data_IF_951467560107
#
_entry.id   IF_951467560107
#
_cell.length_a   1.000
_cell.length_b   1.000
_cell.length_c   1.000
_cell.angle_alpha   90.00
_cell.angle_beta   90.00
_cell.angle_gamma   90.00
#
_symmetry.space_group_name_H-M   'P 1'
#
loop_
_entity.id
_entity.type
_entity.pdbx_description
1 polymer ?
#
# COMPACT_ATOMS: atom_id res chain seq x y z
N UNK A 1 -8.10 -6.45 -13.70
CA UNK A 1 -8.27 -5.34 -12.87
C UNK A 1 -8.59 -6.06 -11.21
N UNK A 2 -8.28 -4.63 -10.81
CA UNK A 2 -9.07 -4.61 -9.30
C UNK A 2 -10.25 -5.02 -9.01
N UNK A 3 -10.83 -5.63 -8.55
CA UNK A 3 -12.54 -5.96 -7.87
C UNK A 3 -12.81 -5.50 -6.70
N UNK A 4 -13.47 -4.34 -6.15
CA UNK A 4 -13.40 -3.88 -5.21
C UNK A 4 -14.70 -4.07 -4.55
N UNK A 5 -14.94 -4.62 -2.91
CA UNK A 5 -15.85 -5.08 -2.48
C UNK A 5 -17.12 -4.05 -2.60
N UNK A 6 -16.98 -2.71 -2.73
CA UNK A 6 -18.19 -1.83 -3.45
C UNK A 6 -18.84 -2.39 -4.48
N UNK A 7 -18.17 -2.79 -5.69
CA UNK A 7 -18.00 -3.42 -7.14
C UNK A 7 -19.35 -4.52 -7.04
N UNK A 8 -18.98 -5.32 -6.32
CA UNK A 8 -19.09 -6.34 -5.67
C UNK A 8 -20.32 -6.96 -5.10
N UNK A 9 -20.27 -5.65 -3.76
CA UNK A 9 -22.05 -5.34 -3.21
C UNK A 9 -23.30 -4.71 -4.17
N UNK A 10 -22.71 -3.76 -4.94
CA UNK A 10 -23.42 -3.07 -5.79
C UNK A 10 -23.81 -4.16 -7.36
N UNK A 11 -23.45 -5.14 -7.27
CA UNK A 11 -23.70 -5.48 -8.35
C UNK A 11 -23.43 -5.26 -9.48
N UNK A 12 -22.45 -4.60 -9.33
CA UNK A 12 -21.34 -4.24 -10.87
C UNK A 12 -20.88 -4.96 -11.50
N UNK A 13 -19.92 -6.02 -10.72
CA UNK A 13 -19.31 -7.48 -11.36
C UNK A 13 -20.12 -7.98 -11.51
N UNK A 14 -21.53 -8.60 -11.22
CA UNK A 14 -21.88 -9.88 -11.19
C UNK A 14 -22.16 -10.29 -12.83
N UNK A 15 -21.94 -9.79 -14.27
CA UNK A 15 -21.57 -9.92 -15.29
C UNK A 15 -20.49 -10.11 -15.93
N UNK A 16 -19.80 -9.75 -15.12
CA UNK A 16 -18.14 -10.11 -15.81
C UNK A 16 -17.59 -11.42 -15.65
N UNK A 17 -16.88 -12.36 -16.37
CA UNK A 17 -16.71 -13.88 -16.23
C UNK A 17 -15.42 -13.34 -16.39
N UNK A 18 -14.73 -13.78 -14.82
CA UNK A 18 -13.40 -13.91 -14.40
C UNK A 18 -12.78 -15.20 -14.79
N UNK A 19 -11.45 -15.24 -15.42
CA UNK A 19 -10.63 -16.60 -16.02
C UNK A 19 -10.10 -16.69 -14.80
N UNK A 20 -9.56 -16.07 -13.75
CA UNK A 20 -9.43 -16.21 -12.47
C UNK A 20 -9.71 -15.25 -11.57
N UNK A 21 -9.43 -15.56 -10.39
CA UNK A 21 -9.69 -14.62 -9.43
C UNK A 21 -8.43 -14.12 -8.18
N UNK A 22 -7.93 -13.65 -7.45
CA UNK A 22 -6.62 -13.62 -7.11
C UNK A 22 -7.39 -12.74 -5.60
N UNK A 23 -7.39 -13.59 -4.14
CA UNK A 23 -7.23 -13.17 -3.35
C UNK A 23 -5.81 -12.98 -2.61
N UNK A 24 -5.35 -11.61 -2.19
CA UNK A 24 -4.30 -11.18 -1.98
C UNK A 24 -3.75 -11.00 -0.24
N UNK A 25 -5.17 -10.15 0.06
CA UNK A 25 -5.43 -9.93 1.74
C UNK A 25 -6.72 -9.12 1.57
N UNK A 26 -6.81 -9.17 3.24
CA UNK A 26 -8.06 -7.86 3.40
C UNK A 26 -7.69 -7.56 5.63
N UNK A 27 -7.71 -6.28 5.28
CA UNK A 27 -7.68 -5.63 6.08
C UNK A 27 -8.50 -4.49 6.73
N UNK A 28 -8.19 -3.60 7.84
CA UNK A 28 -9.29 -2.66 8.28
C UNK A 28 -9.55 -1.79 7.02
N UNK A 29 -10.30 -1.88 6.25
CA UNK A 29 -10.91 -0.16 5.53
C UNK A 29 -12.20 -0.87 4.67
N UNK A 30 -13.10 0.64 4.59
CA UNK A 30 -14.22 0.31 3.53
C UNK A 30 -15.25 0.18 5.05
N UNK A 31 -15.30 0.43 6.23
CA UNK A 31 -15.74 0.05 7.59
C UNK A 31 -16.81 1.11 7.82
N UNK A 32 -16.81 2.33 7.10
CA UNK A 32 -17.63 3.61 6.58
C UNK A 32 -19.16 2.62 5.88
N UNK A 33 -18.41 1.97 4.94
CA UNK A 33 -19.59 1.28 3.63
C UNK A 33 -20.30 -0.13 4.53
N UNK A 34 -19.12 -0.86 4.90
CA UNK A 34 -19.20 -2.49 5.74
C UNK A 34 -20.00 -2.20 6.34
N UNK A 35 -19.51 -1.47 8.01
CA UNK A 35 -19.90 -1.89 8.98
C UNK A 35 -18.88 -2.31 10.00
N UNK A 36 -18.57 -3.51 9.38
CA UNK A 36 -17.25 -4.79 10.03
C UNK A 36 -16.59 -5.19 8.99
N UNK A 37 -15.95 -5.94 9.33
CA UNK A 37 -14.84 -6.95 8.89
C UNK A 37 -15.53 -7.99 8.26
N UNK A 38 -16.51 -8.34 9.05
CA UNK A 38 -17.55 -9.77 8.38
C UNK A 38 -17.66 -9.67 7.14
N UNK A 39 -18.57 -8.57 6.93
CA UNK A 39 -19.32 -7.66 5.65
C UNK A 39 -18.53 -7.83 4.85
N UNK A 40 -17.52 -6.75 5.30
CA UNK A 40 -16.10 -6.90 3.76
C UNK A 40 -15.92 -7.86 3.62
N UNK A 41 -15.20 -8.65 4.07
CA UNK A 41 -15.11 -10.12 4.04
C UNK A 41 -15.98 -10.72 2.80
N UNK A 42 -17.62 -10.79 3.50
CA UNK A 42 -18.50 -11.59 2.69
C UNK A 42 -19.14 -10.51 1.54
N UNK A 43 -18.79 -9.64 0.99
CA UNK A 43 -18.86 -8.65 0.06
C UNK A 43 -17.34 -9.34 -1.05
N UNK A 44 -16.42 -9.85 -0.68
CA UNK A 44 -15.63 -9.82 -1.80
C UNK A 44 -15.39 -11.47 -1.75
N UNK A 45 -16.05 -12.18 -0.58
CA UNK A 45 -16.09 -13.93 -0.51
C UNK A 45 -17.36 -14.24 -1.82
N UNK A 46 -18.25 -13.39 -2.01
CA UNK A 46 -19.05 -13.53 -2.99
C UNK A 46 -18.52 -13.91 -4.08
N UNK A 47 -17.80 -12.72 -4.64
CA UNK A 47 -17.06 -13.04 -6.44
C UNK A 47 -16.42 -14.61 -6.66
N UNK A 48 -15.85 -15.02 -5.30
CA UNK A 48 -15.09 -16.75 -5.46
C UNK A 48 -15.81 -17.33 -5.62
N UNK A 49 -17.53 -17.38 -4.90
CA UNK A 49 -18.76 -18.64 -4.88
C UNK A 49 -19.25 -18.62 -6.03
N UNK A 50 -19.75 -17.52 -6.43
CA UNK A 50 -20.44 -17.20 -7.53
C UNK A 50 -20.01 -17.51 -8.42
N UNK A 51 -20.77 -18.34 -9.76
CA UNK A 51 -19.88 -19.18 -10.66
C UNK A 51 -18.86 -20.00 -10.45
N UNK A 52 -17.79 -19.75 -9.45
CA UNK A 52 -17.08 -20.51 -8.90
C UNK A 52 -15.85 -20.20 -10.35
N UNK A 53 -15.42 -19.29 -10.40
CA UNK A 53 -14.34 -19.30 -11.19
C UNK A 53 -13.12 -19.88 -10.89
N UNK A 54 -11.97 -20.08 -11.93
CA UNK A 54 -10.73 -20.24 -11.10
C UNK A 54 -9.75 -19.32 -9.93
N UNK A 55 -9.62 -19.90 -8.92
CA UNK A 55 -8.98 -19.01 -8.23
C UNK A 55 -7.31 -19.38 -7.58
N UNK A 56 -6.61 -18.07 -7.28
CA UNK A 56 -5.86 -18.06 -6.23
C UNK A 56 -6.04 -17.63 -5.26
N UNK A 57 -5.54 -18.35 -3.70
CA UNK A 57 -6.04 -17.54 -2.55
C UNK A 57 -4.86 -17.62 -1.95
N UNK A 58 -3.82 -16.49 -1.32
CA UNK A 58 -3.33 -16.08 -0.11
C UNK A 58 -3.61 -16.67 0.92
N UNK A 59 -3.09 -17.48 1.25
CA UNK A 59 -3.09 -18.30 2.64
C UNK A 59 -2.19 -17.80 3.88
N UNK A 60 -1.57 -16.90 3.65
CA UNK A 60 -0.66 -16.05 4.71
C UNK A 60 -1.42 -15.40 5.41
N UNK A 61 -2.59 -14.74 5.33
CA UNK A 61 -3.85 -13.81 5.23
C UNK A 61 -5.04 -14.45 6.07
N UNK A 62 -5.10 -14.14 7.02
CA UNK A 62 -6.43 -14.98 8.10
C UNK A 62 -7.75 -15.27 6.58
N UNK A 63 -8.21 -14.02 6.67
CA UNK A 63 -9.78 -14.20 5.77
C UNK A 63 -9.38 -14.74 4.54
N UNK A 64 -8.25 -15.11 3.90
CA UNK A 64 -7.58 -16.14 2.52
C UNK A 64 -7.51 -17.65 3.22
N UNK A 65 -7.12 -17.76 4.21
CA UNK A 65 -7.44 -18.72 5.05
C UNK A 65 -8.81 -19.76 5.40
N UNK A 66 -9.85 -18.95 5.61
CA UNK A 66 -10.94 -19.10 5.95
C UNK A 66 -11.72 -18.89 4.19
N UNK A 67 -11.20 -18.05 3.19
CA UNK A 67 -11.79 -18.27 1.97
C UNK A 67 -11.23 -19.40 1.34
N UNK A 68 -9.97 -19.84 1.61
CA UNK A 68 -9.71 -21.54 0.92
C UNK A 68 -10.32 -22.72 1.50
N UNK A 69 -10.82 -22.41 2.79
CA UNK A 69 -11.65 -23.72 3.24
C UNK A 69 -13.12 -23.76 2.38
N UNK A 70 -13.18 -22.35 1.86
CA UNK A 70 -14.26 -22.35 1.15
C UNK A 70 -14.55 -22.80 -0.53
N UNK A 71 -12.85 -22.79 -0.74
CA UNK A 71 -13.05 -23.03 -1.90
C UNK A 71 -11.54 -24.00 -2.27
N UNK A 72 -11.85 -25.59 -1.41
CA UNK A 72 -10.44 -26.22 -1.72
C UNK A 72 -10.05 -26.73 -2.88
N UNK A 73 -10.61 -26.33 -4.06
CA UNK A 73 -10.31 -26.26 -5.45
C UNK A 73 -9.34 -25.03 -6.05
N UNK A 74 -9.11 -24.27 -5.08
CA UNK A 74 -8.38 -23.20 -5.18
C UNK A 74 -7.04 -23.53 -5.06
N UNK A 75 -5.96 -22.61 -5.64
CA UNK A 75 -4.41 -22.86 -5.95
C UNK A 75 -4.29 -22.47 -4.80
N UNK A 76 -3.06 -22.15 -3.72
CA UNK A 76 -2.94 -21.44 -2.27
C UNK A 76 -1.72 -20.84 -2.46
N UNK A 77 -1.58 -19.87 -2.49
CA UNK A 77 -0.04 -19.35 -1.86
C UNK A 77 0.31 -18.39 -0.97
N UNK A 78 1.98 -18.21 -0.52
CA UNK A 78 1.64 -17.22 0.53
C UNK A 78 3.33 -17.68 1.05
N UNK A 79 3.94 -16.70 2.44
CA UNK A 79 5.32 -17.26 2.89
C UNK A 79 4.51 -18.10 3.86
N UNK A 80 4.19 -18.88 4.26
CA UNK A 80 3.85 -20.22 4.87
C UNK A 80 3.74 -21.21 4.84
N UNK A 81 4.16 -22.12 5.35
CA UNK A 81 4.48 -23.77 5.07
C UNK A 81 3.07 -24.44 4.29
N UNK A 82 2.01 -24.10 4.54
CA UNK A 82 0.92 -24.80 3.90
C UNK A 82 0.38 -24.09 2.71
N UNK A 83 1.04 -23.56 2.31
CA UNK A 83 0.79 -22.70 0.64
C UNK A 83 1.41 -24.06 -0.35
N UNK A 84 0.39 -23.98 -1.31
CA UNK A 84 0.42 -24.88 -2.66
C UNK A 84 2.49 -23.76 -3.26
N UNK A 85 2.09 -23.06 -3.42
CA UNK A 85 2.82 -21.57 -4.06
C UNK A 85 4.11 -21.09 -2.52
N UNK A 86 4.78 -21.40 -2.61
CA UNK A 86 5.24 -20.84 -1.63
C UNK A 86 6.72 -19.95 -1.92
N UNK A 87 7.43 -19.41 -1.15
CA UNK A 87 8.79 -18.14 -2.08
C UNK A 87 9.73 -18.91 -2.68
N UNK A 88 10.08 -20.03 -2.38
CA UNK A 88 10.89 -21.13 -3.11
C UNK A 88 10.55 -21.27 -4.93
N UNK A 89 9.36 -20.75 -5.18
CA UNK A 89 8.56 -20.79 -6.60
C UNK A 89 9.46 -19.14 -6.67
N UNK A 90 9.94 -18.45 -6.76
CA UNK A 90 10.64 -16.97 -6.77
C UNK A 90 12.18 -17.83 -7.23
N UNK A 91 12.85 -18.60 -6.47
CA UNK A 91 13.99 -19.04 -6.43
C UNK A 91 14.32 -18.72 -8.34
N UNK A 92 15.49 -18.01 -8.68
CA UNK A 92 16.13 -17.29 -9.74
C UNK A 92 15.64 -16.56 -10.39
N UNK A 93 14.68 -15.65 -9.99
CA UNK A 93 13.28 -14.41 -10.14
C UNK A 93 14.67 -13.36 -10.13
N UNK A 94 15.37 -12.55 -10.72
CA UNK A 94 15.37 -11.32 -9.95
C UNK A 94 14.42 -10.11 -9.96
N UNK A 95 13.60 -10.29 -9.18
CA UNK A 95 12.64 -9.39 -9.04
C UNK A 95 13.32 -7.95 -8.68
N UNK A 96 13.32 -6.91 -9.20
CA UNK A 96 13.10 -5.29 -8.94
C UNK A 96 13.03 -4.79 -8.04
N UNK A 97 11.29 -5.20 -7.62
CA UNK A 97 10.80 -4.96 -7.06
C UNK A 97 10.64 -4.69 -5.26
N UNK A 98 11.24 -4.37 -4.66
CA UNK A 98 11.77 -4.64 -3.20
C UNK A 98 10.50 -5.23 -2.07
N UNK A 99 11.07 -5.50 -1.38
CA UNK A 99 10.12 -6.09 0.26
C UNK A 99 9.05 -7.12 -0.15
N UNK A 100 8.66 -7.71 1.18
CA UNK A 100 8.36 -8.86 1.18
C UNK A 100 6.67 -8.56 0.26
N UNK A 101 6.33 -7.72 0.92
CA UNK A 101 4.70 -7.36 0.44
C UNK A 101 4.92 -7.33 -1.33
N UNK A 102 5.81 -6.97 -2.09
CA UNK A 102 5.96 -7.49 -3.45
C UNK A 102 6.26 -8.71 -3.75
N UNK A 103 7.47 -9.47 -3.02
CA UNK A 103 7.12 -10.92 -3.37
C UNK A 103 6.02 -11.89 -3.05
N UNK A 104 4.86 -11.59 -1.83
CA UNK A 104 4.11 -11.87 -1.68
C UNK A 104 2.91 -11.76 -3.05
N UNK A 105 3.15 -10.03 -3.94
CA UNK A 105 2.54 -9.96 -5.37
C UNK A 105 2.92 -11.04 -6.34
N UNK A 106 4.26 -10.80 -6.19
CA UNK A 106 5.04 -11.30 -7.37
C UNK A 106 4.70 -13.37 -7.61
N UNK A 107 4.58 -13.68 -6.26
CA UNK A 107 3.49 -15.59 -5.96
C UNK A 107 1.94 -15.31 -6.05
N UNK A 108 1.50 -14.35 -6.21
CA UNK A 108 -0.10 -14.32 -6.39
C UNK A 108 -0.01 -14.05 -7.90
N UNK A 109 0.80 -13.35 -8.75
CA UNK A 109 0.65 -12.98 -9.96
C UNK A 109 1.11 -14.08 -10.70
N UNK A 110 2.65 -14.91 -10.25
CA UNK A 110 2.65 -16.00 -10.72
C UNK A 110 1.87 -17.33 -10.60
N UNK A 111 1.00 -17.50 -9.56
CA UNK A 111 -0.23 -18.52 -9.19
C UNK A 111 -1.41 -18.67 -10.32
N UNK A 112 -1.35 -17.31 -10.44
CA UNK A 112 -2.47 -16.85 -11.21
C UNK A 112 -2.13 -17.09 -12.80
N UNK A 113 -1.00 -16.81 -13.24
CA UNK A 113 -0.63 -17.14 -14.57
C UNK A 113 0.00 -18.72 -14.52
N UNK A 114 -0.18 -19.29 -14.12
CA UNK A 114 0.25 -21.05 -13.69
C UNK A 114 -1.38 -21.47 -14.39
N UNK A 115 -2.64 -20.91 -13.05
CA UNK A 115 -4.07 -20.90 -13.72
C UNK A 115 -3.99 -20.56 -14.95
N UNK A 116 -3.20 -20.03 -15.59
CA UNK A 116 -4.48 -19.24 -16.80
C UNK A 116 -3.07 -20.53 -17.81
N UNK A 117 -1.97 -21.22 -17.55
CA UNK A 117 -1.64 -21.84 -18.67
C UNK A 117 -0.43 -21.04 -19.09
N UNK A 118 0.24 -20.11 -18.70
CA UNK A 118 1.21 -19.50 -18.90
C UNK A 118 2.75 -20.60 -18.57
N UNK A 119 3.66 -20.56 -19.14
CA UNK A 119 4.75 -21.41 -18.60
C UNK A 119 5.71 -20.52 -18.08
N UNK A 120 6.52 -21.42 -17.36
CA UNK A 120 7.34 -20.85 -16.04
C UNK A 120 8.54 -19.85 -16.68
N UNK A 121 9.19 -19.88 -17.65
CA UNK A 121 10.00 -19.00 -18.36
C UNK A 121 9.07 -18.05 -18.85
N UNK A 122 7.99 -17.88 -19.07
CA UNK A 122 7.34 -16.38 -19.59
C UNK A 122 6.87 -15.75 -18.68
N UNK A 123 6.80 -16.66 -17.29
CA UNK A 123 6.28 -15.92 -16.18
C UNK A 123 7.51 -15.50 -15.18
N UNK A 124 8.60 -15.96 -15.27
CA UNK A 124 10.09 -15.56 -14.62
C UNK A 124 9.97 -14.55 -15.62
N UNK A 125 10.26 -14.25 -16.88
CA UNK A 125 10.35 -13.15 -17.50
C UNK A 125 9.70 -11.49 -17.43
N UNK A 126 8.79 -11.79 -17.15
CA UNK A 126 7.89 -10.88 -17.12
C UNK A 126 7.39 -10.54 -15.83
N UNK A 127 7.75 -11.04 -14.66
CA UNK A 127 8.20 -11.11 -13.42
C UNK A 127 9.51 -10.12 -13.23
N UNK A 128 10.38 -10.55 -13.68
CA UNK A 128 11.91 -9.40 -14.06
C UNK A 128 11.63 -8.32 -14.16
N UNK A 129 10.98 -8.35 -15.75
CA UNK A 129 11.00 -7.14 -16.54
C UNK A 129 9.94 -5.96 -15.85
N UNK A 130 9.39 -6.04 -14.35
CA UNK A 130 8.52 -5.22 -13.93
C UNK A 130 9.45 -4.44 -13.04
N UNK A 131 9.73 -3.34 -13.25
CA UNK A 131 11.04 -2.21 -12.65
C UNK A 131 9.92 -1.58 -11.72
N UNK A 132 9.16 -1.37 -11.07
CA UNK A 132 8.62 -0.30 -10.81
C UNK A 132 6.96 -0.60 -10.85
N UNK A 133 5.99 -0.22 -9.59
CA UNK A 133 4.78 0.11 -10.02
C UNK A 133 4.66 1.31 -9.49
N UNK A 134 3.67 2.47 -10.33
CA UNK A 134 4.00 4.09 -10.02
C UNK A 134 2.95 3.82 -8.68
N UNK A 135 3.87 4.62 -7.38
CA UNK A 135 3.16 5.33 -6.13
C UNK A 135 3.25 3.73 -5.29
N UNK A 136 4.13 2.67 -5.80
CA UNK A 136 3.91 1.52 -4.72
C UNK A 136 5.36 1.31 -4.69
N UNK A 137 5.82 1.58 -3.45
CA UNK A 137 7.84 1.48 -2.81
C UNK A 137 8.16 2.21 -3.96
N UNK A 138 7.89 3.06 -4.67
CA UNK A 138 8.57 4.09 -5.28
C UNK A 138 9.39 4.75 -5.10
N UNK A 139 10.66 4.33 -5.47
CA UNK A 139 11.93 4.92 -5.40
C UNK A 139 11.85 6.67 -6.14
N UNK A 140 12.37 7.69 -5.49
CA UNK A 140 12.59 9.03 -6.02
C UNK A 140 14.10 9.45 -6.02
N UNK A 141 14.84 9.86 -7.03
CA UNK A 141 16.37 9.63 -6.78
C UNK A 141 16.49 11.05 -7.78
N UNK A 142 17.24 11.97 -7.58
CA UNK A 142 17.76 13.31 -8.12
C UNK A 142 19.35 13.54 -7.88
N UNK A 143 19.61 12.26 -7.40
CA UNK A 143 21.03 12.26 -7.29
C UNK A 143 21.45 12.73 -5.77
N UNK A 144 20.33 13.15 -4.54
CA UNK A 144 20.62 12.52 -3.13
C UNK A 144 21.52 11.47 -2.13
N UNK A 145 21.81 11.58 -1.20
CA UNK A 145 22.91 11.08 -0.66
C UNK A 145 21.82 9.72 -0.47
N UNK A 146 20.48 9.84 0.12
CA UNK A 146 19.24 9.18 0.79
C UNK A 146 18.16 8.75 -0.04
N UNK A 147 17.45 7.68 0.14
CA UNK A 147 16.20 7.37 -0.31
C UNK A 147 15.60 7.47 -0.24
N UNK A 148 14.23 8.07 -0.72
CA UNK A 148 12.94 8.50 -0.71
C UNK A 148 12.02 7.57 -1.31
N UNK A 149 11.15 7.05 -0.87
CA UNK A 149 9.90 5.83 -1.12
C UNK A 149 8.53 6.68 -0.72
N UNK A 150 7.73 6.82 -1.84
CA UNK A 150 6.60 6.94 -2.46
C UNK A 150 5.69 6.12 -2.24
N UNK A 151 4.45 5.76 -1.60
CA UNK A 151 3.88 4.82 -1.41
C UNK A 151 2.33 5.08 -1.36
N UNK A 152 1.39 4.41 -1.96
CA UNK A 152 0.06 4.30 -1.51
C UNK A 152 -0.23 3.97 -0.30
N UNK A 153 0.19 3.95 1.27
CA UNK A 153 0.08 3.33 1.94
C UNK A 153 -0.93 3.92 3.14
N UNK A 154 -2.13 4.02 2.61
CA UNK A 154 -3.27 4.79 3.39
C UNK A 154 -4.40 3.59 4.58
N UNK A 155 -3.58 3.14 4.61
CA UNK A 155 -3.90 1.82 5.83
C UNK A 155 -3.06 1.70 7.05
N UNK A 156 -3.42 1.15 8.07
CA UNK A 156 -2.51 0.55 9.24
C UNK A 156 -1.70 -0.11 8.76
N UNK A 157 -1.99 -1.30 7.83
CA UNK A 157 -1.50 -2.57 7.48
C UNK A 157 -0.10 -2.46 6.69
N UNK A 158 -0.76 -1.44 5.70
CA UNK A 158 0.01 -1.19 4.89
C UNK A 158 1.55 0.01 5.56
N UNK A 159 0.65 0.69 5.99
CA UNK A 159 2.07 1.73 6.72
C UNK A 159 3.00 1.27 7.43
N UNK A 160 2.86 -0.03 8.28
CA UNK A 160 3.27 -0.84 8.91
C UNK A 160 3.84 -1.57 8.38
N UNK A 161 3.62 -2.13 7.07
CA UNK A 161 4.40 -2.94 6.26
C UNK A 161 5.73 -2.05 5.11
N UNK A 162 5.22 -0.96 5.28
CA UNK A 162 6.14 -0.17 3.98
C UNK A 162 7.15 0.60 5.10
N UNK A 163 7.00 1.01 6.59
CA UNK A 163 8.12 1.49 7.57
C UNK A 163 8.67 0.27 7.68
N UNK A 164 8.42 -1.09 8.15
CA UNK A 164 9.02 -2.23 8.34
C UNK A 164 10.23 -2.42 7.37
N UNK A 165 9.83 -2.57 6.07
CA UNK A 165 10.43 -2.66 4.52
C UNK A 165 11.68 -1.55 4.63
N UNK A 166 11.50 -0.14 4.29
CA UNK A 166 12.13 1.17 4.77
C UNK A 166 13.35 0.67 5.25
N UNK A 167 12.69 0.25 7.07
CA UNK A 167 13.66 0.35 7.97
C UNK A 167 15.15 -0.83 7.70
N UNK A 168 14.53 -2.32 6.81
CA UNK A 168 15.89 -2.70 6.29
C UNK A 168 16.41 -1.76 4.92
N UNK A 169 16.90 -0.89 4.76
CA UNK A 169 17.00 0.07 3.67
C UNK A 169 17.97 0.89 4.15
N UNK A 170 17.67 1.34 5.31
CA UNK A 170 18.31 2.38 6.20
C UNK A 170 19.93 1.79 7.22
N UNK A 171 20.24 2.35 6.97
CA UNK A 171 21.54 2.62 8.45
C UNK A 171 21.40 4.04 8.89
N UNK A 172 21.02 4.59 8.69
CA UNK A 172 20.48 6.48 9.63
C UNK A 172 18.98 5.97 9.87
N UNK A 173 18.64 6.93 9.86
CA UNK A 173 16.71 7.74 10.12
C UNK A 173 15.86 6.97 9.31
N UNK A 174 15.11 6.55 10.15
CA UNK A 174 13.35 6.45 8.74
C UNK A 174 12.56 7.74 9.07
N UNK A 175 12.53 8.75 8.21
CA UNK A 175 11.85 9.50 8.24
C UNK A 175 10.07 9.46 7.93
N UNK A 176 9.03 9.50 8.19
CA UNK A 176 7.71 9.40 7.31
C UNK A 176 6.89 10.27 7.23
N UNK A 177 6.53 10.64 6.06
CA UNK A 177 5.56 11.54 6.01
C UNK A 177 4.43 10.91 5.86
N UNK A 178 2.95 10.89 6.28
CA UNK A 178 1.64 10.74 6.23
C UNK A 178 0.56 11.25 6.74
N UNK A 179 -0.64 11.42 6.12
CA UNK A 179 -2.31 11.86 6.62
C UNK A 179 -2.94 10.84 6.08
N UNK A 180 -4.42 11.17 6.45
CA UNK A 180 -5.72 10.25 6.27
C UNK A 180 -6.35 10.98 5.76
N UNK A 181 -7.00 10.26 4.36
CA UNK A 181 -8.35 11.13 4.20
C UNK A 181 -9.61 11.88 4.81
N UNK A 182 -10.07 12.58 4.57
CA UNK A 182 -11.53 12.85 5.05
C UNK A 182 -12.71 11.82 4.84
N UNK A 183 -13.75 12.10 5.09
CA UNK A 183 -14.63 11.42 4.15
C UNK A 183 -14.06 10.02 4.67
N UNK A 184 -13.54 9.09 5.06
CA UNK A 184 -13.24 7.79 5.10
C UNK A 184 -13.71 6.96 6.89
N UNK A 185 -12.96 5.60 6.38
CA UNK A 185 -12.83 5.23 7.94
C UNK A 185 -11.82 5.89 9.20
N UNK A 186 -12.59 6.28 10.04
CA UNK A 186 -11.90 7.29 11.18
C UNK A 186 -11.23 6.29 11.98
N UNK A 187 -11.60 4.87 12.34
CA UNK A 187 -11.24 4.58 13.39
C UNK A 187 -9.54 3.81 12.82
N UNK A 188 -9.04 4.33 11.58
CA UNK A 188 -7.39 3.78 10.94
C UNK A 188 -7.05 4.95 11.56
N UNK A 189 -7.28 6.21 11.80
CA UNK A 189 -6.56 7.35 12.11
C UNK A 189 -5.70 7.38 13.33
N UNK A 190 -6.05 6.93 14.41
CA UNK A 190 -5.02 7.03 15.87
C UNK A 190 -4.11 5.59 15.44
N UNK A 191 -4.58 4.55 14.64
CA UNK A 191 -3.66 3.54 14.45
C UNK A 191 -2.48 3.81 13.48
N UNK A 192 -2.83 4.22 12.42
CA UNK A 192 -1.87 4.98 11.74
C UNK A 192 -0.71 6.25 12.34
N UNK A 193 -1.17 6.93 13.58
CA UNK A 193 -0.36 7.31 14.31
C UNK A 193 0.69 7.05 14.81
N UNK A 194 -0.29 5.53 15.41
CA UNK A 194 0.28 5.20 16.41
C UNK A 194 1.77 4.21 15.63
N UNK A 195 1.43 3.60 14.97
CA UNK A 195 2.39 3.25 13.92
C UNK A 195 3.50 4.11 13.26
N UNK A 196 3.38 5.23 12.72
CA UNK A 196 3.91 5.92 12.43
C UNK A 196 5.42 6.55 13.60
N UNK A 197 4.53 6.74 14.70
CA UNK A 197 5.39 7.34 15.89
C UNK A 197 6.15 6.25 16.07
N UNK A 198 5.55 4.61 16.65
CA UNK A 198 6.52 3.62 17.06
C UNK A 198 7.61 3.15 15.77
N UNK A 199 7.64 3.17 14.42
CA UNK A 199 8.28 2.52 13.64
C UNK A 199 9.06 3.38 12.92
N UNK A 200 8.85 4.94 12.66
CA UNK A 200 9.93 6.31 12.52
C UNK A 200 10.50 6.84 13.67
N UNK A 201 11.65 6.99 12.80
CA UNK A 201 12.30 7.99 13.92
C UNK A 201 12.08 9.33 13.98
N UNK A 202 11.49 9.21 12.48
CA UNK A 202 11.39 10.81 12.34
C UNK A 202 9.71 10.72 11.88
N UNK A 203 8.64 11.09 12.45
CA UNK A 203 6.85 10.75 11.80
C UNK A 203 6.60 12.74 11.90
N UNK A 204 6.33 12.81 10.61
CA UNK A 204 5.97 14.03 10.02
C UNK A 204 3.94 14.06 9.64
N UNK A 205 2.99 14.36 10.52
CA UNK A 205 1.73 13.81 10.47
C UNK A 205 1.28 15.43 9.51
N UNK A 206 0.54 15.26 8.42
CA UNK A 206 -0.08 15.92 7.65
C UNK A 206 -0.94 15.91 6.69
N UNK A 207 -1.93 16.64 5.48
CA UNK A 207 -3.23 16.06 4.97
C UNK A 207 -2.57 15.62 4.04
N UNK A 208 -3.64 14.69 3.55
CA UNK A 208 -3.69 14.03 2.58
C UNK A 208 -4.87 14.34 1.39
N UNK A 209 -6.09 13.88 1.09
CA UNK A 209 -7.69 14.82 0.84
C UNK A 209 -8.50 15.00 2.27
N UNK A 210 -8.51 16.33 2.21
CA UNK A 210 -9.50 16.43 3.78
C UNK A 210 -11.20 16.32 3.29
N UNK A 211 -11.23 16.13 1.72
CA UNK A 211 -12.20 16.40 1.52
C UNK A 211 -13.81 17.03 1.94
N UNK A 212 -14.60 16.67 2.49
CA UNK A 212 -15.24 18.25 3.52
C UNK A 212 -15.11 17.76 5.04
N UNK A 213 -14.09 17.21 5.52
CA UNK A 213 -14.04 17.40 6.88
C UNK A 213 -12.63 18.73 6.70
N UNK A 214 -12.51 18.95 8.24
CA UNK A 214 -11.16 20.19 8.30
C UNK A 214 -10.27 19.31 8.32
N UNK A 215 -8.86 19.52 7.87
CA UNK A 215 -7.96 19.16 8.10
C UNK A 215 -7.10 19.12 9.60
N UNK A 216 -7.48 19.87 9.88
CA UNK A 216 -7.17 20.10 11.57
C UNK A 216 -7.51 19.15 12.16
N UNK A 217 -8.78 18.48 11.94
CA UNK A 217 -9.83 17.52 12.63
C UNK A 217 -8.75 16.59 12.45
N UNK A 218 -8.52 16.46 11.26
CA UNK A 218 -8.52 14.67 10.51
C UNK A 218 -7.21 14.35 11.53
N UNK A 219 -6.03 15.24 11.51
CA UNK A 219 -4.73 15.42 12.06
C UNK A 219 -4.79 15.24 13.72
N UNK A 220 -5.36 15.65 14.64
CA UNK A 220 -6.04 15.99 16.10
C UNK A 220 -6.55 14.64 15.87
N UNK A 221 -7.30 13.55 15.20
CA UNK A 221 -8.03 12.20 15.13
C UNK A 221 -6.33 11.00 15.13
N UNK A 222 -5.34 11.58 14.37
CA UNK A 222 -4.11 10.79 14.25
C UNK A 222 -3.63 10.85 15.18
N UNK A 223 -3.58 12.53 15.95
CA UNK A 223 -2.66 12.47 17.23
C UNK A 223 -3.00 11.68 18.28
N UNK A 224 -4.55 11.64 18.68
CA UNK A 224 -4.90 10.68 19.53
C UNK A 224 -4.31 9.06 20.03
N UNK A 225 -3.76 8.52 18.74
CA UNK A 225 -3.03 7.34 18.57
C UNK A 225 -0.86 7.45 18.75
N UNK A 226 -0.39 8.59 18.95
CA UNK A 226 0.56 8.99 18.93
C UNK A 226 1.46 8.70 20.17
N UNK A 227 2.28 8.15 19.96
CA UNK A 227 3.14 7.49 21.06
C UNK A 227 4.51 8.07 21.24
N UNK A 228 4.75 8.82 21.90
CA UNK A 228 5.87 10.22 22.21
C UNK A 228 5.51 11.26 21.09
N UNK A 229 6.95 11.65 20.23
CA UNK A 229 6.77 13.07 19.69
C UNK A 229 6.55 12.86 18.35
N UNK A 230 5.83 13.54 17.36
CA UNK A 230 5.74 13.70 16.27
C UNK A 230 5.62 15.14 15.90
N UNK A 231 5.82 15.53 14.61
CA UNK A 231 6.31 16.96 13.94
C UNK A 231 4.22 16.90 13.07
N UNK A 232 3.87 17.82 12.91
CA UNK A 232 2.56 18.35 12.15
C UNK A 232 3.22 19.78 11.34
N UNK A 233 2.81 19.22 10.15
CA UNK A 233 2.68 20.24 8.98
C UNK A 233 1.51 20.25 8.44
N UNK A 234 0.35 20.87 8.69
CA UNK A 234 -0.91 20.14 7.50
C UNK A 234 -1.10 21.01 6.31
N UNK A 235 0.31 21.61 5.67
CA UNK A 235 0.73 21.97 3.90
C UNK A 235 1.21 20.39 4.13
N UNK A 236 0.96 19.76 3.03
CA UNK A 236 1.59 17.98 2.26
C UNK A 236 2.82 19.16 1.97
N UNK A 237 2.76 20.00 1.15
CA UNK A 237 4.17 20.15 0.18
C UNK A 237 5.18 20.73 1.18
N UNK A 238 4.82 21.47 2.16
CA UNK A 238 6.08 21.63 3.18
C UNK A 238 6.21 20.56 3.68
N UNK A 239 5.24 19.64 4.17
CA UNK A 239 5.69 18.54 5.18
C UNK A 239 6.18 17.93 4.38
N UNK A 240 6.73 17.46 2.92
CA UNK A 240 7.55 17.06 2.39
C UNK A 240 9.27 17.66 1.93
N UNK A 241 8.97 18.96 1.91
CA UNK A 241 10.07 19.59 2.25
C UNK A 241 10.74 19.62 3.33
N UNK A 242 10.37 20.19 4.27
CA UNK A 242 10.92 19.39 5.91
C UNK A 242 11.70 18.43 5.26
N UNK A 243 10.88 17.47 5.31
CA UNK A 243 11.20 16.23 5.36
C UNK A 243 12.76 15.68 4.68
N UNK A 244 12.83 16.23 3.41
CA UNK A 244 13.31 15.96 2.48
C UNK A 244 14.94 16.97 2.79
N UNK A 245 14.76 17.95 3.80
CA UNK A 245 15.39 19.06 3.91
C UNK A 245 16.35 18.73 5.37
N UNK A 246 15.46 17.75 5.91
CA UNK A 246 16.30 17.33 7.14
C UNK A 246 17.17 15.94 7.17
N UNK A 247 16.41 15.35 6.04
CA UNK A 247 17.35 13.89 5.66
C UNK A 247 18.66 14.00 5.38
N UNK A 248 19.82 13.02 6.19
CA UNK A 248 20.64 13.61 6.00
C UNK A 248 21.70 11.33 5.14
N UNK A 249 22.96 11.95 4.63
CA UNK A 249 23.25 10.59 3.66
C UNK A 249 23.02 9.28 5.23
N UNK A 250 22.28 7.85 4.41
CA UNK A 250 22.09 7.39 4.41
C UNK A 250 20.83 6.75 5.27
N UNK A 251 20.10 8.06 5.49
CA UNK A 251 18.33 8.20 5.92
C UNK A 251 17.62 7.49 4.70
N UNK A 252 16.18 7.25 4.85
CA UNK A 252 15.14 6.73 3.89
C UNK A 252 14.30 8.15 4.61
N UNK A 253 13.81 8.75 3.15
CA UNK A 253 12.34 9.13 3.62
C UNK A 253 10.95 8.53 2.77
N UNK A 254 9.93 8.31 4.13
CA UNK A 254 8.87 7.50 3.71
C UNK A 254 7.72 8.29 2.88
N UNK A 255 6.98 8.79 1.87
CA UNK A 255 6.23 9.44 1.60
C UNK A 255 4.84 8.84 1.39
N UNK A 256 4.09 8.67 2.64
CA UNK A 256 2.88 7.61 2.66
C UNK A 256 1.28 8.14 2.37
N UNK A 257 0.80 7.61 1.64
CA UNK A 257 -0.62 7.65 2.07
C UNK A 257 -1.32 8.19 -0.10
N UNK A 258 -0.78 8.79 -0.63
CA UNK A 258 -1.41 9.25 -2.14
C UNK A 258 -0.77 8.23 -3.23
N UNK A 259 0.57 8.06 -3.12
CA UNK A 259 1.17 6.88 -4.00
C UNK A 259 1.59 7.80 -5.23
N UNK A 260 0.56 7.00 -6.53
CA UNK A 260 0.03 7.91 -7.63
C UNK A 260 -1.15 8.58 -7.68
N UNK A 261 -1.70 8.92 -6.41
CA UNK A 261 -2.44 10.37 -6.69
C UNK A 261 -2.09 11.32 -7.82
N UNK A 262 -2.87 11.67 -8.61
CA UNK A 262 -2.50 13.31 -9.11
C UNK A 262 -3.29 14.27 -8.66
N UNK A 263 -4.07 14.29 -7.66
CA UNK A 263 -4.79 15.55 -7.02
C UNK A 263 -5.08 15.42 -5.73
N UNK A 264 -5.02 16.82 -4.37
CA UNK A 264 -5.50 17.01 -3.60
C UNK A 264 -6.85 17.28 -3.27
N UNK A 265 -7.84 16.49 -2.68
CA UNK A 265 -8.99 16.70 -3.00
C UNK A 265 -9.49 17.43 -1.38
N UNK A 266 -10.11 18.84 -1.47
CA UNK A 266 -10.80 19.97 -0.52
C UNK A 266 -12.31 19.62 -0.56
N UNK A 267 -12.99 20.34 0.18
CA UNK A 267 -14.75 20.54 -0.26
C UNK A 267 -15.04 20.82 -1.03
N UNK A 268 -14.44 22.31 -1.77
CA UNK A 268 -14.31 23.27 -2.79
C UNK A 268 -13.96 23.03 -3.80
N UNK A 269 -12.92 22.21 -4.05
CA UNK A 269 -11.98 21.96 -5.28
C UNK A 269 -10.78 20.83 -5.23
N UNK A 270 -10.37 20.40 -6.17
CA UNK A 270 -9.53 19.50 -6.41
C UNK A 270 -7.95 20.47 -7.12
N UNK A 271 -6.99 20.57 -6.34
CA UNK A 271 -5.64 20.78 -6.06
C UNK A 271 -5.21 20.08 -7.38
N UNK A 272 -4.17 19.78 -8.34
CA UNK A 272 -3.18 18.84 -8.88
C UNK A 272 -2.23 19.00 -7.80
N UNK A 273 -2.08 17.25 -7.73
CA UNK A 273 -0.76 17.43 -6.38
C UNK A 273 -0.51 15.62 -6.36
N UNK A 274 1.30 15.70 -6.65
CA UNK A 274 1.54 14.26 -6.80
C UNK A 274 2.73 14.41 -6.04
N UNK A 275 2.71 13.60 -5.22
CA UNK A 275 3.98 13.45 -3.86
C UNK A 275 5.06 13.26 -4.78
N UNK A 276 5.14 11.98 -5.78
CA UNK A 276 6.60 11.71 -6.76
C UNK A 276 6.82 13.56 -7.27
N UNK A 277 6.33 14.29 -7.84
CA UNK A 277 6.86 15.52 -8.33
C UNK A 277 7.29 16.58 -7.44
N UNK A 278 6.65 16.97 -6.25
CA UNK A 278 6.75 17.90 -5.19
C UNK A 278 8.43 17.50 -4.57
N UNK A 279 8.43 15.80 -4.00
CA UNK A 279 9.74 15.20 -4.02
C UNK A 279 10.47 15.60 -5.39
N UNK A 280 10.82 15.48 -6.44
CA UNK A 280 11.73 15.62 -7.53
C UNK A 280 12.02 17.09 -7.00
N UNK A 281 10.78 18.10 -6.89
CA UNK A 281 11.02 19.55 -7.20
C UNK A 281 12.01 19.71 -6.44
N UNK A 282 11.38 19.44 -5.09
CA UNK A 282 12.58 19.61 -3.69
C UNK A 282 13.72 19.15 -3.53
N UNK A 283 14.23 18.13 -4.28
CA UNK A 283 15.21 17.28 -4.04
C UNK A 283 16.32 18.15 -5.68
N UNK A 284 15.96 18.32 -6.68
CA UNK A 284 16.42 19.34 -7.41
C UNK A 284 17.01 20.86 -7.17
N UNK A 285 16.16 21.11 -6.08
CA UNK A 285 16.51 22.43 -5.56
C UNK A 285 17.13 22.55 -4.21
N UNK A 286 17.22 21.44 -3.61
CA UNK A 286 18.58 21.25 -3.09
C UNK A 286 19.77 21.03 -3.30
N UNK A 287 19.48 20.13 -4.61
CA UNK A 287 21.02 20.03 -4.97
C UNK A 287 21.50 20.95 -6.14
N UNK A 288 20.60 22.23 -6.09
CA UNK A 288 21.21 23.32 -6.95
C UNK A 288 21.86 24.31 -5.78
N UNK A 289 21.68 23.74 -4.52
CA UNK A 289 22.29 25.16 -3.28
C UNK A 289 23.74 23.97 -3.07
N UNK A 290 23.82 23.06 -3.25
CA UNK A 290 25.02 22.17 -2.63
C UNK A 290 26.36 22.41 -4.05
#
# INVERSE_FOLDING_TARGET
MEATSHGSELGRLDRVRFSVLVFTNLSQDHLDFHGTMERYFEAKRRLFLDDRPPAVINVGDEWGRRLAADRPDALTFGFVEDAEIGPDALDGIDLKLRGRFNAENALGALAASRVLGIDDAAIGQGLESVRGVPGRFESVSEGQPFEVIVDYSHKPEALESVLRTARELTGGRLICVFGCGGDRDRGKRPLMGRIASELADVAIVTSDSPRSEEPRAIIDEILAGVKGDVEVEPDRAAAIERALAEAEDGDVVVIAGKGHEQGQEFADRTIPFDDREVARDVLRQLGAKT
#
